data_IF_133690336977
#
_entry.id   IF_133690336977
#
_cell.length_a   1.000
_cell.length_b   1.000
_cell.length_c   1.000
_cell.angle_alpha   90.00
_cell.angle_beta   90.00
_cell.angle_gamma   90.00
#
_symmetry.space_group_name_H-M   'P 1'
#
loop_
_entity.id
_entity.type
_entity.pdbx_description
1 polymer ?
#
# COMPACT_ATOMS: atom_id res chain seq x y z
N UNK A 1 84.62 27.59 24.92
CA UNK A 1 84.79 26.50 23.48
C UNK A 1 83.07 25.98 24.09
N UNK A 2 82.72 25.54 22.11
CA UNK A 2 81.54 26.38 22.27
C UNK A 2 80.38 25.10 23.21
N UNK A 3 79.48 25.41 23.27
CA UNK A 3 78.16 24.72 23.76
C UNK A 3 77.31 24.19 22.80
N UNK A 4 76.93 23.04 23.37
CA UNK A 4 75.89 21.62 22.34
C UNK A 4 74.82 22.31 22.53
N UNK A 5 74.36 23.02 21.26
CA UNK A 5 72.81 23.16 21.08
C UNK A 5 71.96 22.31 20.59
N UNK A 6 71.36 21.42 21.71
CA UNK A 6 70.00 20.27 21.26
C UNK A 6 69.19 20.66 20.39
N UNK A 7 68.95 20.77 19.43
CA UNK A 7 67.80 20.91 18.45
C UNK A 7 66.53 20.25 18.55
N UNK A 8 65.70 20.71 19.57
CA UNK A 8 64.34 19.60 19.77
C UNK A 8 63.27 20.43 18.50
N UNK A 9 62.98 18.86 17.87
CA UNK A 9 62.15 19.20 16.89
C UNK A 9 60.68 18.99 18.10
N UNK A 10 59.79 19.97 17.03
CA UNK A 10 58.26 19.64 17.59
C UNK A 10 57.54 19.00 16.88
N UNK A 11 57.11 18.09 16.90
CA UNK A 11 55.92 16.50 16.50
C UNK A 11 54.59 17.93 16.62
N UNK A 12 54.68 17.85 15.28
CA UNK A 12 52.79 18.27 15.01
C UNK A 12 51.61 17.56 15.26
N UNK A 13 51.23 17.67 16.04
CA UNK A 13 50.22 17.20 16.47
C UNK A 13 48.73 17.12 15.40
N UNK A 14 48.64 16.54 14.26
CA UNK A 14 47.38 17.07 13.66
C UNK A 14 46.18 16.69 14.35
N UNK A 15 45.40 17.81 14.47
CA UNK A 15 44.13 17.83 15.05
C UNK A 15 43.12 17.21 13.94
N UNK A 16 42.98 16.06 13.87
CA UNK A 16 41.39 15.55 12.95
C UNK A 16 40.37 16.20 13.61
N UNK A 17 39.87 17.34 13.03
CA UNK A 17 38.72 17.63 12.89
C UNK A 17 37.92 16.78 12.34
N UNK A 18 36.70 16.00 13.42
CA UNK A 18 35.98 14.93 13.33
C UNK A 18 34.74 16.48 12.28
N UNK A 19 34.87 15.84 11.11
CA UNK A 19 33.64 16.71 10.42
C UNK A 19 32.14 15.41 11.15
N UNK A 20 31.49 16.61 11.72
CA UNK A 20 30.31 16.52 12.20
C UNK A 20 29.06 15.28 11.22
N UNK A 21 28.97 13.89 11.74
CA UNK A 21 28.47 12.72 10.59
C UNK A 21 27.13 13.83 10.56
N UNK A 22 26.73 14.07 9.55
CA UNK A 22 25.31 14.49 9.07
C UNK A 22 24.57 13.50 9.38
N UNK A 23 23.94 13.15 10.29
CA UNK A 23 22.60 12.06 9.81
C UNK A 23 22.05 12.31 9.12
N UNK A 24 21.59 11.75 8.08
CA UNK A 24 20.91 12.20 6.93
C UNK A 24 19.63 11.71 7.52
N UNK A 25 18.63 12.33 8.58
CA UNK A 25 17.31 11.79 8.86
C UNK A 25 16.81 11.42 7.23
N UNK A 26 16.64 9.93 7.42
CA UNK A 26 15.74 9.20 6.70
C UNK A 26 14.38 9.82 6.31
N UNK A 27 14.01 10.77 5.44
CA UNK A 27 13.14 11.21 4.84
C UNK A 27 12.07 10.39 4.96
N UNK A 28 11.25 10.28 5.69
CA UNK A 28 9.95 9.20 6.04
C UNK A 28 8.84 9.83 5.23
N UNK A 29 8.18 8.82 4.24
CA UNK A 29 7.44 8.75 3.41
C UNK A 29 5.85 9.76 4.03
N UNK A 30 5.65 10.64 3.60
CA UNK A 30 4.48 11.64 3.99
C UNK A 30 4.00 12.48 3.27
N UNK A 31 2.90 13.32 3.79
CA UNK A 31 1.55 14.03 2.95
C UNK A 31 2.99 14.77 1.79
N UNK A 32 3.65 15.58 2.01
CA UNK A 32 4.43 16.15 0.67
C UNK A 32 4.91 15.29 -0.39
N UNK A 33 5.06 14.23 0.17
CA UNK A 33 5.47 13.23 -1.15
C UNK A 33 4.02 12.40 -1.65
N UNK A 34 2.88 12.76 -1.17
CA UNK A 34 1.96 11.99 -1.77
C UNK A 34 1.02 13.18 -2.75
N UNK A 35 0.98 12.71 -4.20
CA UNK A 35 -0.66 13.29 -4.58
C UNK A 35 -1.60 12.64 -5.01
N UNK A 36 -2.77 13.33 -5.08
CA UNK A 36 -4.24 12.83 -5.04
C UNK A 36 -4.56 13.47 -6.33
N UNK A 37 -5.10 12.12 -6.74
CA UNK A 37 -5.83 12.41 -8.07
C UNK A 37 -7.06 12.12 -8.41
N UNK A 38 -7.84 13.09 -8.72
CA UNK A 38 -9.31 12.88 -8.70
C UNK A 38 -9.99 13.47 -10.40
N UNK A 39 -10.61 12.78 -10.73
CA UNK A 39 -11.64 12.95 -11.93
C UNK A 39 -12.64 13.80 -11.87
N UNK A 40 -12.35 14.78 -12.46
CA UNK A 40 -13.68 15.92 -12.82
C UNK A 40 -14.95 15.64 -13.40
N UNK A 41 -14.97 14.37 -13.81
CA UNK A 41 -16.41 13.66 -14.45
C UNK A 41 -17.39 13.00 -13.24
N UNK A 42 -16.45 13.15 -12.02
CA UNK A 42 -16.60 12.61 -10.95
C UNK A 42 -16.98 13.41 -9.83
N UNK A 43 -17.98 13.89 -9.18
CA UNK A 43 -18.61 14.76 -8.15
C UNK A 43 -17.86 14.10 -6.55
N UNK A 44 -17.95 12.98 -6.84
CA UNK A 44 -17.74 12.49 -5.35
C UNK A 44 -16.32 11.93 -5.39
N UNK A 45 -15.60 11.90 -6.35
CA UNK A 45 -13.85 11.98 -6.61
C UNK A 45 -13.49 13.31 -6.22
N UNK A 46 -14.00 14.53 -6.62
CA UNK A 46 -13.64 15.79 -6.60
C UNK A 46 -14.05 16.02 -5.04
N UNK A 47 -15.08 15.73 -4.30
CA UNK A 47 -15.12 16.14 -2.97
C UNK A 47 -14.41 15.05 -1.91
N UNK A 48 -14.87 13.77 -2.38
CA UNK A 48 -13.52 12.98 -1.33
C UNK A 48 -11.80 13.13 -1.22
N UNK A 49 -11.02 13.39 -2.53
CA UNK A 49 -9.85 14.36 -3.04
C UNK A 49 -9.82 15.38 -2.20
N UNK A 50 -10.33 16.27 -1.98
CA UNK A 50 -10.42 17.68 -1.09
C UNK A 50 -10.47 17.34 0.44
N UNK A 51 -11.08 16.71 0.85
CA UNK A 51 -11.70 16.01 2.12
C UNK A 51 -10.11 15.32 2.52
N UNK A 52 -9.82 14.60 1.79
CA UNK A 52 -8.63 13.31 2.03
C UNK A 52 -7.13 14.67 2.30
N UNK A 53 -7.17 15.45 0.77
CA UNK A 53 -6.20 16.62 0.67
C UNK A 53 -6.14 17.51 2.37
N UNK A 54 -6.95 17.54 2.75
CA UNK A 54 -7.44 18.67 3.91
C UNK A 54 -7.29 17.89 5.16
N UNK A 55 -8.07 16.88 5.38
CA UNK A 55 -7.73 15.54 6.27
C UNK A 55 -6.00 15.40 6.60
N UNK A 56 -5.42 15.21 5.68
CA UNK A 56 -3.99 14.49 5.89
C UNK A 56 -3.15 15.91 5.63
N UNK A 57 -3.56 16.78 5.63
CA UNK A 57 -2.43 17.72 5.18
C UNK A 57 -1.72 18.31 3.86
N UNK A 58 -2.51 17.50 3.11
CA UNK A 58 -1.49 17.52 1.70
C UNK A 58 -1.53 18.52 1.18
N UNK A 59 0.01 19.55 0.57
CA UNK A 59 0.16 20.64 -0.26
C UNK A 59 -0.66 20.49 -1.55
N UNK A 60 -2.08 21.97 -1.60
CA UNK A 60 -2.50 22.33 -2.62
C UNK A 60 -1.99 21.69 -4.37
N UNK A 61 -0.64 22.07 -4.38
CA UNK A 61 -0.11 21.48 -5.45
C UNK A 61 -0.12 19.99 -5.91
N UNK A 62 -0.21 19.17 -4.79
CA UNK A 62 -0.43 17.73 -4.81
C UNK A 62 -1.68 17.52 -5.02
N UNK A 63 -2.91 18.14 -5.69
CA UNK A 63 -4.26 17.82 -6.17
C UNK A 63 -3.92 17.64 -7.16
N UNK A 64 -4.09 16.79 -8.21
CA UNK A 64 -4.18 16.52 -9.24
C UNK A 64 -5.81 16.94 -10.21
N UNK A 65 -6.01 17.33 -11.01
CA UNK A 65 -7.07 16.57 -11.93
C UNK A 65 -7.20 16.04 -13.14
N UNK A 66 -7.88 14.83 -13.21
CA UNK A 66 -7.99 14.63 -14.82
C UNK A 66 -9.45 14.16 -15.24
N UNK A 67 -9.63 13.92 -16.57
CA UNK A 67 -10.85 13.34 -16.97
C UNK A 67 -11.14 11.83 -17.31
N UNK A 68 -11.60 11.21 -16.89
CA UNK A 68 -11.84 9.88 -17.39
C UNK A 68 -13.18 9.41 -18.03
N UNK A 69 -13.56 10.38 -18.91
CA UNK A 69 -15.16 9.80 -19.72
C UNK A 69 -15.94 8.75 -19.33
N UNK A 70 -17.04 8.72 -18.87
CA UNK A 70 -17.78 7.95 -18.69
C UNK A 70 -18.44 7.19 -19.89
N UNK A 71 -18.53 6.20 -20.08
CA UNK A 71 -18.81 5.54 -21.15
C UNK A 71 -20.66 4.89 -20.88
N UNK A 72 -21.02 5.36 -21.66
CA UNK A 72 -22.72 4.51 -20.97
C UNK A 72 -23.21 5.55 -19.81
N UNK A 73 -22.98 6.59 -19.14
CA UNK A 73 -23.12 7.40 -17.95
C UNK A 73 -22.23 6.78 -16.65
N UNK A 74 -21.44 5.70 -16.94
CA UNK A 74 -20.87 5.23 -15.91
C UNK A 74 -19.16 5.36 -16.68
N UNK A 75 -18.04 5.70 -15.39
CA UNK A 75 -16.81 5.36 -15.42
C UNK A 75 -16.60 3.95 -15.95
N UNK A 76 -15.72 3.62 -17.37
CA UNK A 76 -15.44 2.28 -17.71
C UNK A 76 -14.75 1.53 -16.56
N UNK A 77 -15.01 0.58 -15.84
CA UNK A 77 -14.14 -0.81 -15.02
C UNK A 77 -12.72 -1.11 -15.48
N UNK A 78 -12.15 -0.60 -16.79
CA UNK A 78 -11.10 -1.32 -17.37
C UNK A 78 -10.96 -0.18 -18.46
N UNK A 79 -9.36 -0.09 -18.23
CA UNK A 79 -9.38 1.03 -19.67
C UNK A 79 -8.63 -0.04 -20.47
N UNK A 80 -8.22 0.52 -21.65
CA UNK A 80 -7.22 -0.21 -22.74
C UNK A 80 -6.02 0.57 -22.53
N UNK A 81 -4.79 0.06 -22.92
CA UNK A 81 -3.80 0.75 -23.45
C UNK A 81 -3.44 2.24 -23.58
N UNK A 82 -4.18 2.43 -24.77
CA UNK A 82 -4.16 3.98 -25.50
C UNK A 82 -4.89 4.97 -24.79
N UNK A 83 -5.85 4.33 -23.79
CA UNK A 83 -6.72 5.33 -22.60
C UNK A 83 -5.91 5.42 -21.27
N UNK A 84 -5.31 4.17 -21.12
CA UNK A 84 -4.11 4.64 -19.77
C UNK A 84 -3.17 4.89 -19.83
N UNK A 85 -2.38 5.05 -20.81
CA UNK A 85 -1.36 6.13 -21.88
C UNK A 85 -1.69 7.31 -21.56
N UNK A 86 -2.66 7.97 -22.24
CA UNK A 86 -3.27 9.00 -21.92
C UNK A 86 -3.14 9.87 -20.83
N UNK A 87 -4.54 8.70 -19.80
CA UNK A 87 -4.48 9.39 -18.33
C UNK A 87 -2.97 9.15 -17.49
N UNK A 88 -2.04 8.50 -17.73
CA UNK A 88 -0.98 8.65 -17.04
C UNK A 88 0.14 9.77 -17.35
N UNK A 89 -0.29 10.04 -19.31
CA UNK A 89 0.45 10.76 -19.22
C UNK A 89 0.10 12.53 -18.59
N UNK A 90 -1.28 12.46 -18.37
CA UNK A 90 -2.11 13.49 -17.82
C UNK A 90 -1.56 13.93 -16.33
N UNK A 91 -2.13 13.11 -15.62
CA UNK A 91 -1.38 12.61 -13.91
C UNK A 91 0.60 12.97 -14.04
N UNK A 92 0.98 12.90 -14.80
CA UNK A 92 2.55 12.82 -14.76
C UNK A 92 2.94 14.07 -15.02
N UNK A 93 2.70 14.83 -15.64
CA UNK A 93 2.65 16.02 -16.51
C UNK A 93 2.40 16.88 -15.41
N UNK A 94 1.19 16.87 -14.47
CA UNK A 94 0.51 17.96 -13.30
C UNK A 94 1.84 16.90 -11.97
N UNK A 95 2.58 16.43 -11.56
CA UNK A 95 2.99 16.26 -10.64
C UNK A 95 4.53 17.03 -9.78
N UNK A 96 4.22 17.68 -9.32
CA UNK A 96 5.15 18.45 -8.71
C UNK A 96 6.63 17.59 -8.24
N UNK A 97 7.79 17.97 -8.27
CA UNK A 97 9.13 17.08 -8.04
C UNK A 97 8.98 16.77 -6.26
N UNK A 98 9.42 15.10 -6.93
CA UNK A 98 9.52 14.87 -4.96
C UNK A 98 8.57 14.08 -4.55
N UNK A 99 7.14 13.93 -5.60
CA UNK A 99 6.29 12.95 -5.54
C UNK A 99 6.83 11.75 -5.75
N UNK A 100 6.42 11.03 -4.35
CA UNK A 100 6.65 9.52 -4.40
C UNK A 100 5.93 8.38 -5.05
N UNK A 101 4.69 9.01 -4.51
CA UNK A 101 3.19 8.01 -4.74
C UNK A 101 2.11 8.62 -5.39
N UNK A 102 1.06 8.23 -5.81
CA UNK A 102 -0.24 8.28 -6.09
C UNK A 102 -1.15 8.12 -5.76
N UNK A 103 -2.19 8.62 -4.97
CA UNK A 103 -3.70 7.77 -4.76
C UNK A 103 -4.49 8.59 -5.25
N UNK A 104 -5.08 7.57 -6.15
CA UNK A 104 -6.29 7.59 -7.54
C UNK A 104 -7.49 7.60 -6.83
N UNK A 105 -8.02 9.12 -6.82
CA UNK A 105 -9.58 9.20 -6.05
C UNK A 105 -10.72 8.18 -6.35
N UNK A 106 -11.00 7.18 -7.14
CA UNK A 106 -12.38 6.86 -7.60
C UNK A 106 -12.42 5.16 -7.21
N UNK A 107 -13.46 5.01 -7.35
CA UNK A 107 -13.94 3.05 -7.60
C UNK A 107 -13.77 2.41 -8.84
N UNK A 108 -13.97 3.87 -9.91
CA UNK A 108 -13.44 2.73 -11.84
C UNK A 108 -12.89 3.96 -12.36
N UNK A 109 -12.13 4.19 -13.30
CA UNK A 109 -11.15 2.42 -13.37
C UNK A 109 -10.39 2.01 -12.23
N UNK A 110 -10.19 0.27 -12.33
CA UNK A 110 -9.34 -0.53 -11.52
C UNK A 110 -8.92 -1.53 -11.94
N UNK A 111 -8.58 -1.07 -13.72
CA UNK A 111 -7.92 -2.55 -14.45
C UNK A 111 -7.57 -1.60 -15.66
N UNK A 112 -6.87 -2.00 -16.17
CA UNK A 112 -6.30 -1.14 -17.72
C UNK A 112 -5.56 -3.00 -18.15
N UNK A 113 -7.13 -3.34 -19.05
CA UNK A 113 -6.78 -4.55 -20.01
C UNK A 113 -6.74 -5.99 -18.36
N UNK A 114 -5.80 -6.76 -18.47
CA UNK A 114 -6.10 -7.72 -17.28
C UNK A 114 -5.00 -6.95 -16.23
N UNK A 115 -4.10 -5.92 -16.42
CA UNK A 115 -3.18 -5.47 -15.31
C UNK A 115 -4.34 -4.39 -13.84
N UNK A 116 -4.06 -4.76 -12.69
CA UNK A 116 -4.86 -3.64 -12.07
C UNK A 116 -4.20 -2.08 -12.63
N UNK A 117 -4.82 -1.05 -12.41
CA UNK A 117 -4.78 0.48 -12.75
C UNK A 117 -3.27 0.79 -11.72
N UNK A 118 -3.60 0.59 -10.59
CA UNK A 118 -1.85 0.70 -9.85
C UNK A 118 -1.00 0.12 -10.04
N UNK A 119 -1.34 -0.94 -10.62
CA UNK A 119 0.40 -2.00 -11.14
C UNK A 119 0.75 -1.31 -12.45
N UNK A 120 -0.41 -0.73 -13.46
CA UNK A 120 -0.06 -0.26 -14.70
C UNK A 120 0.66 0.87 -14.66
N UNK A 121 0.10 1.43 -13.17
CA UNK A 121 0.74 3.00 -13.28
C UNK A 121 2.07 2.97 -13.03
N UNK A 122 2.60 2.30 -11.56
CA UNK A 122 3.64 1.84 -10.38
C UNK A 122 5.00 1.16 -11.92
N UNK A 123 4.52 0.09 -12.61
CA UNK A 123 5.58 -0.78 -13.01
C UNK A 123 5.30 -0.82 -14.70
N UNK A 124 4.12 -0.18 -15.42
CA UNK A 124 3.85 -0.30 -16.47
C UNK A 124 2.89 -1.11 -16.55
N UNK A 125 2.84 -1.59 -17.64
CA UNK A 125 1.66 -2.53 -18.34
C UNK A 125 2.66 -3.67 -19.17
N UNK A 126 2.02 -4.70 -18.06
CA UNK A 126 2.33 -6.43 -18.77
C UNK A 126 1.80 -7.21 -19.54
N UNK A 127 1.54 -6.87 -20.80
CA UNK A 127 0.71 -7.70 -22.06
C UNK A 127 1.30 -8.77 -22.08
N UNK A 128 1.94 -9.50 -21.61
CA UNK A 128 2.46 -10.72 -21.89
C UNK A 128 1.80 -11.48 -20.97
N UNK A 129 1.13 -10.89 -19.83
CA UNK A 129 0.65 -12.22 -18.70
C UNK A 129 -0.87 -11.71 -19.04
N UNK A 130 -1.49 -10.76 -20.07
CA UNK A 130 -2.86 -10.82 -20.48
C UNK A 130 -3.05 -12.02 -21.54
N UNK A 131 -1.79 -12.61 -22.11
CA UNK A 131 -2.20 -13.80 -22.88
C UNK A 131 -2.13 -15.14 -21.83
N UNK A 132 -1.41 -15.18 -20.77
CA UNK A 132 -1.40 -16.23 -19.71
C UNK A 132 -1.81 -15.80 -18.38
N UNK A 133 -3.48 -15.08 -18.25
CA UNK A 133 -3.15 -14.48 -16.43
C UNK A 133 -2.48 -15.58 -15.45
N UNK A 134 -2.50 -16.56 -15.59
CA UNK A 134 -1.84 -17.93 -14.71
C UNK A 134 -0.25 -17.66 -14.71
N UNK A 135 0.48 -17.20 -15.50
CA UNK A 135 1.77 -17.15 -15.66
C UNK A 135 2.19 -16.42 -14.50
N UNK A 136 3.93 -16.57 -14.21
CA UNK A 136 4.58 -15.77 -13.72
C UNK A 136 4.29 -14.23 -14.32
N UNK A 137 4.08 -13.30 -12.72
CA UNK A 137 4.66 -11.96 -13.41
C UNK A 137 5.64 -11.16 -13.39
N UNK A 138 6.05 -9.91 -14.07
CA UNK A 138 7.39 -9.50 -13.42
C UNK A 138 7.52 -9.55 -11.71
N UNK A 139 9.10 -9.57 -12.06
CA UNK A 139 9.23 -9.11 -10.06
C UNK A 139 9.30 -7.62 -10.15
N UNK A 140 8.78 -7.39 -9.27
CA UNK A 140 8.67 -6.00 -8.15
C UNK A 140 9.95 -6.03 -7.76
N UNK A 141 10.61 -4.86 -8.38
CA UNK A 141 11.75 -4.13 -7.67
C UNK A 141 11.85 -3.53 -6.01
N UNK A 142 10.90 -3.21 -5.63
CA UNK A 142 10.76 -2.96 -5.05
C UNK A 142 9.86 -3.71 -3.59
N UNK A 143 10.10 -5.37 -3.77
CA UNK A 143 9.83 -6.28 -3.40
C UNK A 143 10.94 -6.66 -1.92
N UNK A 144 10.20 -6.46 -1.10
CA UNK A 144 11.31 -6.29 0.68
C UNK A 144 12.50 -5.39 0.53
N UNK A 145 12.29 -4.43 -0.40
CA UNK A 145 13.24 -3.31 -0.38
C UNK A 145 13.18 -2.48 0.58
N UNK A 146 14.93 -2.38 0.80
CA UNK A 146 15.02 -1.12 1.91
C UNK A 146 15.03 0.36 0.99
N UNK A 147 14.72 1.10 1.75
CA UNK A 147 14.79 2.84 2.12
C UNK A 147 12.52 3.11 2.04
N UNK A 148 12.48 4.80 1.48
CA UNK A 148 11.04 5.06 1.86
C UNK A 148 11.06 6.47 0.73
N UNK A 149 11.50 6.34 -0.56
CA UNK A 149 11.86 7.08 -1.73
C UNK A 149 11.56 6.82 -3.10
N UNK A 150 10.97 5.26 -3.28
CA UNK A 150 11.02 4.76 -4.24
C UNK A 150 10.73 5.08 -6.15
N UNK A 151 10.40 6.73 -5.69
CA UNK A 151 10.89 7.26 -7.20
C UNK A 151 11.60 7.97 -7.32
N UNK A 152 12.50 8.68 -6.04
CA UNK A 152 13.78 9.12 -6.65
C UNK A 152 14.90 7.82 -6.55
N UNK A 153 14.27 6.87 -5.41
CA UNK A 153 16.02 5.92 -6.01
C UNK A 153 15.62 4.58 -7.17
N UNK A 154 14.10 4.21 -7.00
CA UNK A 154 14.17 3.45 -8.41
C UNK A 154 13.30 3.34 -9.51
N UNK A 155 12.91 4.49 -9.32
CA UNK A 155 11.64 5.15 -10.32
C UNK A 155 10.63 4.71 -10.35
N UNK A 156 10.34 3.99 -9.18
CA UNK A 156 9.03 3.65 -8.54
C UNK A 156 7.85 4.30 -8.36
N UNK A 157 6.88 5.00 -9.06
CA UNK A 157 5.84 5.96 -9.06
C UNK A 157 5.00 5.20 -7.87
N UNK A 158 4.56 4.85 -6.60
CA UNK A 158 3.80 4.12 -6.13
C UNK A 158 2.54 4.15 -6.16
N UNK A 159 1.42 3.82 -6.31
CA UNK A 159 -0.23 3.89 -6.62
C UNK A 159 -0.67 3.14 -5.74
N UNK A 160 -1.86 3.80 -5.18
CA UNK A 160 -2.87 3.13 -4.34
C UNK A 160 -4.44 3.80 -5.19
N UNK A 161 -5.44 2.74 -4.60
CA UNK A 161 -6.86 3.23 -5.37
C UNK A 161 -7.57 3.79 -4.12
N UNK A 162 -8.27 4.82 -3.84
CA UNK A 162 -8.93 5.36 -3.00
C UNK A 162 -10.47 5.27 -3.53
N UNK A 163 -11.65 4.27 -2.85
CA UNK A 163 -12.69 4.31 -3.55
C UNK A 163 -13.67 5.73 -2.82
N UNK A 164 -14.70 6.10 -4.34
CA UNK A 164 -15.31 7.19 -3.83
C UNK A 164 -16.77 7.00 -4.08
N UNK A 165 -17.21 5.59 -4.24
CA UNK A 165 -18.21 5.27 -4.56
C UNK A 165 -19.81 5.77 -3.37
N UNK A 166 -19.30 5.49 -2.35
CA UNK A 166 -19.68 6.60 -1.14
C UNK A 166 -19.09 7.44 -0.24
N UNK A 167 -19.99 8.34 -0.44
CA UNK A 167 -19.31 9.98 0.07
C UNK A 167 -19.01 9.42 1.94
N UNK A 168 -20.02 8.81 2.95
CA UNK A 168 -19.72 8.35 3.91
C UNK A 168 -18.96 7.27 4.46
N UNK A 169 -18.53 6.12 3.43
CA UNK A 169 -17.39 5.20 3.57
C UNK A 169 -16.30 5.88 3.40
N UNK A 170 -16.14 7.29 2.38
CA UNK A 170 -14.87 7.92 2.16
C UNK A 170 -14.32 8.59 3.06
N UNK A 171 -15.00 8.86 3.49
CA UNK A 171 -15.15 10.01 5.20
C UNK A 171 -14.84 9.16 6.22
N UNK A 172 -15.42 7.91 6.38
CA UNK A 172 -14.86 6.91 7.50
C UNK A 172 -13.86 6.43 7.69
N UNK A 173 -13.18 6.15 6.13
CA UNK A 173 -11.72 5.67 5.98
C UNK A 173 -10.46 6.65 5.86
N UNK A 174 -11.27 7.75 5.39
CA UNK A 174 -10.31 8.93 5.83
C UNK A 174 -9.74 9.13 7.50
N UNK A 175 -10.97 9.17 8.25
CA UNK A 175 -10.47 9.05 9.65
C UNK A 175 -9.90 8.36 9.76
N UNK A 176 -10.21 6.92 9.88
CA UNK A 176 -9.21 5.54 10.40
C UNK A 176 -8.19 6.47 9.99
N UNK A 177 -8.00 6.71 8.67
CA UNK A 177 -6.48 6.84 7.96
C UNK A 177 -5.83 8.06 8.74
N UNK A 178 -5.96 8.92 9.31
CA UNK A 178 -5.73 9.75 9.83
C UNK A 178 -5.45 9.88 11.32
N UNK A 179 -6.63 8.82 11.91
CA UNK A 179 -5.89 7.97 13.30
C UNK A 179 -5.14 7.56 13.17
N UNK A 180 -4.73 6.06 12.26
CA UNK A 180 -3.49 5.30 12.51
C UNK A 180 -2.06 5.99 12.08
N UNK A 181 -2.16 7.45 11.18
CA UNK A 181 -1.26 8.49 11.09
C UNK A 181 -0.72 8.96 12.05
N UNK A 182 -1.35 9.21 13.34
CA UNK A 182 -1.00 9.35 14.83
C UNK A 182 -0.11 8.85 15.19
N UNK A 183 0.11 7.47 14.76
CA UNK A 183 1.53 6.08 15.55
C UNK A 183 1.10 5.88 16.61
N UNK A 184 0.31 5.94 17.07
CA UNK A 184 -0.17 5.75 18.38
C UNK A 184 -1.08 4.22 18.71
N UNK A 185 -0.80 2.97 18.14
CA UNK A 185 -1.11 2.03 18.26
C UNK A 185 -1.66 1.62 19.50
N UNK A 186 -2.67 0.79 20.14
CA UNK A 186 -3.06 0.18 21.47
C UNK A 186 -2.41 -1.12 21.10
N UNK A 187 -2.61 -2.41 22.21
CA UNK A 187 -2.74 -3.31 21.47
C UNK A 187 -3.51 -3.77 20.23
N UNK A 188 -3.19 -5.07 20.02
CA UNK A 188 -3.60 -5.12 18.81
C UNK A 188 -2.91 -6.85 18.37
N UNK A 189 -3.66 -7.39 17.60
CA UNK A 189 -3.58 -8.77 16.75
C UNK A 189 -3.93 -8.57 15.48
N UNK A 190 -2.14 -9.37 15.00
CA UNK A 190 -2.22 -10.07 13.57
C UNK A 190 -2.64 -11.46 13.44
N UNK A 191 -4.13 -11.33 12.69
CA UNK A 191 -4.50 -12.71 12.61
C UNK A 191 -4.40 -13.42 11.13
N UNK A 192 -3.84 -14.59 11.10
CA UNK A 192 -3.78 -15.55 10.13
C UNK A 192 -3.98 -16.67 9.55
N UNK A 193 -4.94 -16.91 8.77
CA UNK A 193 -6.14 -18.17 8.76
C UNK A 193 -5.90 -19.01 8.24
N UNK A 194 -5.99 -20.12 8.30
CA UNK A 194 -5.60 -21.25 7.27
C UNK A 194 -6.65 -21.64 7.01
N UNK A 195 -7.76 -21.76 6.01
CA UNK A 195 -8.96 -22.27 5.77
C UNK A 195 -8.87 -23.60 5.36
N UNK A 196 -10.39 -24.23 5.02
CA UNK A 196 -10.66 -25.77 4.59
C UNK A 196 -10.77 -25.11 2.66
N UNK A 197 -10.57 -23.94 2.14
CA UNK A 197 -9.97 -23.94 0.73
C UNK A 197 -8.76 -24.23 0.47
N UNK A 198 -7.97 -25.24 0.43
CA UNK A 198 -6.94 -25.62 0.33
C UNK A 198 -5.82 -25.03 -0.61
N UNK A 199 -6.38 -24.93 -2.35
CA UNK A 199 -6.21 -23.61 -3.10
C UNK A 199 -5.63 -22.61 -2.55
N UNK A 200 -6.49 -22.23 -1.31
CA UNK A 200 -6.41 -20.69 -1.53
C UNK A 200 -5.62 -20.42 -0.49
N UNK A 201 -4.66 -21.61 0.25
CA UNK A 201 -4.11 -21.40 1.13
C UNK A 201 -2.30 -21.68 1.09
N UNK A 202 -2.59 -20.93 -0.06
CA UNK A 202 -0.62 -21.20 -1.32
C UNK A 202 0.41 -20.06 -0.46
N UNK A 203 -0.35 -19.29 -0.02
CA UNK A 203 0.76 -18.01 0.75
C UNK A 203 0.67 -18.70 2.40
N UNK A 204 0.12 -19.18 3.32
CA UNK A 204 -0.17 -20.05 4.56
C UNK A 204 1.00 -20.08 5.37
N UNK A 205 1.82 -21.38 4.32
CA UNK A 205 3.05 -21.65 5.00
C UNK A 205 4.34 -20.57 5.59
N UNK A 206 4.02 -19.21 4.65
CA UNK A 206 4.85 -18.04 4.74
C UNK A 206 4.64 -17.27 6.03
N UNK A 207 3.02 -17.67 6.93
CA UNK A 207 2.48 -16.95 7.73
C UNK A 207 3.51 -16.92 9.35
N UNK A 208 3.46 -15.46 9.46
CA UNK A 208 4.66 -14.97 10.88
C UNK A 208 4.30 -15.73 11.81
N UNK A 209 5.12 -16.47 12.78
CA UNK A 209 4.96 -17.60 13.73
C UNK A 209 4.25 -16.80 15.14
N UNK A 210 3.43 -17.46 15.40
CA UNK A 210 2.55 -16.96 16.60
C UNK A 210 3.35 -16.37 17.94
N UNK A 211 2.97 -15.39 18.16
CA UNK A 211 3.56 -15.02 19.61
C UNK A 211 3.05 -13.56 19.63
N UNK A 212 4.10 -12.31 20.04
CA UNK A 212 3.80 -11.64 20.75
C UNK A 212 5.07 -10.64 19.91
N UNK A 213 4.84 -9.24 19.39
CA UNK A 213 5.77 -8.05 18.99
C UNK A 213 5.87 -7.15 19.91
N UNK A 214 6.55 -7.89 21.11
CA UNK A 214 6.57 -7.11 22.78
C UNK A 214 6.54 -4.98 23.00
N UNK A 215 7.79 -4.79 21.88
CA UNK A 215 8.01 -3.53 21.62
C UNK A 215 6.48 -2.43 20.62
N UNK A 216 5.88 -3.35 20.09
CA UNK A 216 5.05 -3.21 19.38
C UNK A 216 3.42 -3.48 19.66
N UNK A 217 3.28 -3.53 21.09
CA UNK A 217 1.80 -4.08 22.13
C UNK A 217 1.45 -5.26 20.75
N UNK A 218 1.92 -6.03 19.87
CA UNK A 218 0.99 -6.86 18.75
C UNK A 218 1.39 -7.92 19.42
N UNK A 219 0.15 -8.79 19.36
CA UNK A 219 -0.25 -10.26 19.19
C UNK A 219 -0.01 -10.87 17.80
N UNK A 220 0.39 -12.23 17.27
CA UNK A 220 0.41 -12.94 16.27
C UNK A 220 -0.69 -13.93 16.59
N UNK A 221 -1.31 -14.25 16.13
CA UNK A 221 -2.45 -15.22 15.82
C UNK A 221 -2.55 -16.24 14.77
N UNK A 222 -2.25 -16.81 14.54
CA UNK A 222 -2.09 -18.31 13.46
C UNK A 222 -3.43 -19.50 13.97
N UNK A 223 -4.44 -19.32 13.06
CA UNK A 223 -5.54 -20.15 13.38
C UNK A 223 -6.03 -20.85 12.14
N UNK A 224 -6.61 -22.45 12.40
CA UNK A 224 -7.15 -23.15 11.40
C UNK A 224 -8.62 -22.95 11.36
N UNK A 225 -9.48 -21.89 10.43
CA UNK A 225 -10.59 -21.62 10.60
C UNK A 225 -10.57 -20.81 9.46
N UNK A 226 -12.11 -20.70 8.89
CA UNK A 226 -12.86 -20.17 8.02
C UNK A 226 -12.88 -18.49 7.70
N UNK A 227 -13.18 -17.73 8.99
CA UNK A 227 -13.90 -16.67 9.25
C UNK A 227 -13.46 -16.24 10.92
N UNK A 228 -12.82 -15.15 10.89
CA UNK A 228 -13.14 -14.46 12.09
C UNK A 228 -14.51 -14.43 12.85
N UNK A 229 -14.65 -14.24 13.92
CA UNK A 229 -15.84 -13.75 14.78
C UNK A 229 -15.80 -13.67 16.22
N UNK A 230 -16.33 -12.41 16.73
CA UNK A 230 -16.15 -11.38 17.66
C UNK A 230 -15.08 -11.69 18.29
N UNK A 231 -14.43 -11.02 17.68
CA UNK A 231 -12.55 -10.28 17.65
C UNK A 231 -13.04 -8.93 17.73
N UNK A 232 -12.31 -8.42 18.22
CA UNK A 232 -12.27 -6.34 18.70
C UNK A 232 -10.85 -5.88 18.59
N UNK A 233 -10.12 -6.33 18.32
CA UNK A 233 -8.80 -5.57 18.43
C UNK A 233 -7.82 -6.17 16.88
N UNK A 234 -8.01 -6.08 15.72
CA UNK A 234 -7.66 -6.89 14.54
C UNK A 234 -6.64 -5.41 14.16
N UNK A 235 -5.49 -5.72 13.70
CA UNK A 235 -4.51 -4.40 13.12
C UNK A 235 -4.28 -5.34 11.51
N UNK A 236 -4.21 -7.02 11.72
CA UNK A 236 -4.18 -7.31 10.35
C UNK A 236 -4.80 -8.54 10.19
N UNK A 237 -4.95 -9.26 9.10
CA UNK A 237 -6.58 -10.13 8.68
C UNK A 237 -5.91 -10.50 7.76
N UNK A 238 -4.88 -11.48 7.70
CA UNK A 238 -5.15 -12.09 6.38
C UNK A 238 -5.15 -13.68 5.95
N UNK A 239 -6.18 -14.27 5.27
CA UNK A 239 -6.77 -15.12 4.73
C UNK A 239 -6.89 -16.17 3.60
N UNK A 240 -7.21 -16.78 2.99
CA UNK A 240 -7.58 -17.59 1.69
C UNK A 240 -8.69 -18.30 1.76
N UNK A 241 -10.28 -17.60 1.16
CA UNK A 241 -11.52 -18.22 0.85
C UNK A 241 -11.95 -17.25 -0.23
N UNK A 242 -13.16 -17.95 -0.95
CA UNK A 242 -13.62 -17.08 -1.81
C UNK A 242 -14.40 -15.98 -1.26
N UNK A 243 -14.82 -15.80 -0.12
CA UNK A 243 -15.81 -14.95 0.55
C UNK A 243 -15.93 -15.05 1.92
N UNK A 244 -15.34 -14.23 2.82
CA UNK A 244 -15.33 -13.92 4.57
C UNK A 244 -16.42 -13.58 5.12
N UNK A 245 -16.85 -14.40 5.48
CA UNK A 245 -18.31 -14.32 6.48
C UNK A 245 -18.07 -13.91 7.46
N UNK A 246 -18.82 -13.09 8.27
CA UNK A 246 -18.96 -12.67 10.21
C UNK A 246 -17.69 -11.36 10.35
N UNK A 247 -17.49 -10.71 8.85
CA UNK A 247 -16.70 -9.40 8.94
C UNK A 247 -17.61 -8.04 10.02
N UNK A 248 -18.94 -8.80 9.79
CA UNK A 248 -19.84 -7.40 10.71
C UNK A 248 -19.59 -8.05 12.10
N UNK A 249 -19.23 -8.82 12.90
CA UNK A 249 -18.54 -9.38 13.96
C UNK A 249 -17.10 -9.00 14.36
N UNK A 250 -16.33 -8.36 13.79
CA UNK A 250 -14.72 -7.76 13.33
C UNK A 250 -14.37 -6.35 13.61
N UNK A 251 -14.04 -6.33 14.51
CA UNK A 251 -14.05 -4.71 15.06
C UNK A 251 -12.63 -4.55 14.25
N UNK A 252 -12.01 -3.77 13.63
CA UNK A 252 -10.47 -3.57 12.70
C UNK A 252 -10.45 -1.98 13.32
N UNK A 253 -8.82 -2.01 13.64
CA UNK A 253 -8.37 -0.61 15.13
C UNK A 253 -7.89 -0.34 13.10
N UNK A 254 -7.88 1.50 13.86
CA UNK A 254 -7.27 2.40 12.96
C UNK A 254 -5.83 2.21 12.41
N UNK A 255 -5.93 1.51 11.11
CA UNK A 255 -4.55 1.32 10.43
C UNK A 255 -4.86 -0.12 10.14
N UNK A 256 -5.73 -0.66 10.07
CA UNK A 256 -5.78 -2.55 10.18
C UNK A 256 -5.83 -2.67 8.56
N UNK A 257 -4.80 -3.69 8.39
CA UNK A 257 -4.07 -4.12 7.31
C UNK A 257 -5.22 -5.38 6.63
N UNK A 258 -6.30 -5.67 5.35
CA UNK A 258 -6.60 -6.80 5.58
C UNK A 258 -7.06 -7.44 3.84
N UNK A 259 -6.56 -8.47 3.76
CA UNK A 259 -7.20 -9.29 2.32
C UNK A 259 -7.03 -10.75 2.72
N UNK A 260 -7.82 -11.18 1.35
CA UNK A 260 -8.04 -12.58 0.99
C UNK A 260 -7.38 -12.97 0.06
N UNK A 261 -6.53 -14.23 0.04
CA UNK A 261 -5.88 -14.90 -1.26
C UNK A 261 -7.48 -15.53 -1.84
N UNK A 262 -7.91 -14.79 -3.17
CA UNK A 262 -8.99 -15.43 -3.97
C UNK A 262 -8.58 -14.74 -5.55
N UNK A 263 -9.43 -15.39 -6.43
CA UNK A 263 -9.43 -15.02 -7.40
C UNK A 263 -10.35 -13.65 -8.21
N UNK A 264 -9.51 -12.67 -8.73
CA UNK A 264 -10.78 -11.08 -8.95
C UNK A 264 -11.42 -11.07 -8.04
N UNK A 265 -10.57 -10.92 -6.78
CA UNK A 265 -10.92 -10.00 -5.53
C UNK A 265 -10.62 -8.40 -5.33
N UNK A 266 -10.03 -7.57 -6.58
CA UNK A 266 -9.85 -6.85 -6.79
C UNK A 266 -11.33 -6.02 -8.31
N UNK A 267 -11.59 -7.16 -8.39
CA UNK A 267 -12.86 -6.90 -9.42
C UNK A 267 -13.78 -5.91 -8.55
N UNK A 268 -13.86 -4.68 -8.46
CA UNK A 268 -14.62 -3.92 -7.25
C UNK A 268 -16.26 -4.21 -7.16
N UNK A 269 -16.50 -3.97 -8.90
CA UNK A 269 -17.79 -4.16 -9.34
C UNK A 269 -18.50 -5.48 -9.91
N UNK A 270 -17.71 -6.48 -9.43
CA UNK A 270 -18.10 -7.54 -9.55
C UNK A 270 -18.93 -8.59 -8.82
N UNK A 271 -19.21 -9.34 -9.20
CA UNK A 271 -20.51 -10.49 -8.44
C UNK A 271 -19.92 -11.94 -8.41
N UNK A 272 -19.04 -12.34 -8.40
CA UNK A 272 -18.29 -13.55 -8.58
C UNK A 272 -17.39 -13.91 -7.34
N UNK A 273 -16.53 -13.39 -6.91
CA UNK A 273 -15.72 -13.68 -5.01
C UNK A 273 -16.19 -12.47 -4.58
N UNK A 274 -15.68 -12.30 -3.70
CA UNK A 274 -15.84 -11.16 -2.20
C UNK A 274 -14.71 -10.27 -3.20
N UNK A 275 -15.42 -9.01 -3.17
CA UNK A 275 -14.82 -7.20 -3.32
C UNK A 275 -14.05 -7.05 -2.14
N UNK A 276 -12.66 -6.57 -2.60
CA UNK A 276 -11.69 -6.28 -1.57
C UNK A 276 -12.42 -4.99 -1.17
N UNK A 277 -13.11 -4.43 -1.71
CA UNK A 277 -14.26 -2.96 -1.18
C UNK A 277 -14.94 -3.65 0.21
N UNK A 278 -15.26 -4.73 0.49
CA UNK A 278 -15.76 -5.20 1.54
C UNK A 278 -14.95 -5.28 2.69
N UNK A 279 -13.47 -5.20 3.02
CA UNK A 279 -12.58 -4.84 3.75
C UNK A 279 -12.60 -3.85 3.92
N UNK A 280 -12.90 -2.75 3.09
CA UNK A 280 -12.70 -1.74 3.81
C UNK A 280 -14.04 -0.94 4.84
N UNK A 281 -15.21 -1.79 3.86
CA UNK A 281 -16.68 -1.59 4.32
C UNK A 281 -16.60 -2.37 5.96
N UNK A 282 -16.16 -2.66 6.13
CA UNK A 282 -15.44 -3.58 7.42
C UNK A 282 -14.66 -3.26 8.49
N UNK A 283 -14.37 -1.83 7.75
CA UNK A 283 -13.52 -1.07 8.74
C UNK A 283 -12.17 -1.22 8.82
N UNK A 284 -11.73 -2.08 7.90
CA UNK A 284 -10.22 -2.10 7.47
C UNK A 284 -10.16 -0.77 6.80
N UNK A 285 -8.10 0.05 6.97
CA UNK A 285 -7.57 0.64 6.45
C UNK A 285 -6.54 0.59 5.06
N UNK A 286 -6.58 -0.46 4.83
CA UNK A 286 -6.13 -0.99 3.73
C UNK A 286 -6.50 -2.23 2.93
N UNK A 287 -6.35 -2.96 1.79
CA UNK A 287 -6.61 -4.04 1.49
C UNK A 287 -5.97 -4.05 0.05
N UNK A 288 -6.15 -5.54 -0.36
CA UNK A 288 -5.89 -6.02 -1.93
C UNK A 288 -5.97 -6.67 -2.58
N UNK A 289 -6.31 -6.91 -3.69
CA UNK A 289 -7.11 -7.67 -4.49
C UNK A 289 -6.66 -8.17 -5.78
N UNK A 290 -6.67 -9.08 -6.55
CA UNK A 290 -6.21 -9.27 -7.88
C UNK A 290 -7.59 -8.79 -9.29
N UNK A 291 -7.42 -8.10 -10.13
CA UNK A 291 -8.22 -7.49 -10.96
C UNK A 291 -9.05 -8.76 -12.32
N UNK A 292 -7.66 -9.82 -12.14
CA UNK A 292 -7.95 -10.70 -12.93
C UNK A 292 -7.74 -11.73 -12.77
N UNK A 293 -8.00 -13.52 -13.53
CA UNK A 293 -7.56 -14.82 -12.37
C UNK A 293 -6.09 -14.66 -12.53
N UNK A 294 -5.74 -14.66 -11.24
CA UNK A 294 -4.22 -14.96 -10.67
C UNK A 294 -3.66 -16.17 -10.59
N UNK A 295 -4.54 -17.14 -10.42
CA UNK A 295 -4.08 -18.56 -10.02
C UNK A 295 -3.78 -18.49 -8.50
N UNK A 296 -3.42 -19.27 -8.17
CA UNK A 296 -2.88 -19.51 -6.42
C UNK A 296 -1.82 -19.83 -6.79
N UNK A 297 -1.00 -18.61 -7.41
CA UNK A 297 0.57 -17.93 -7.22
C UNK A 297 0.46 -17.05 -5.58
N UNK A 298 1.49 -17.54 -4.79
CA UNK A 298 1.55 -16.53 -3.52
C UNK A 298 2.27 -15.38 -3.82
N UNK A 299 3.15 -15.59 -4.85
CA UNK A 299 3.80 -13.98 -5.48
C UNK A 299 2.99 -13.39 -5.88
N UNK A 300 1.95 -13.21 -6.30
CA UNK A 300 0.53 -12.11 -6.58
C UNK A 300 -0.47 -12.01 -5.79
N UNK A 301 0.04 -12.61 -4.34
CA UNK A 301 -0.71 -11.63 -3.43
C UNK A 301 0.37 -11.37 -2.27
N UNK A 302 -0.02 -10.84 -1.39
CA UNK A 302 1.47 -10.28 -0.35
C UNK A 302 1.59 -11.19 0.35
N UNK A 303 2.62 -10.94 0.64
CA UNK A 303 3.81 -12.02 1.22
C UNK A 303 3.59 -11.91 2.75
N UNK A 304 2.84 -12.75 3.70
CA UNK A 304 2.45 -12.18 5.09
C UNK A 304 3.60 -11.60 6.28
N UNK A 305 4.52 -12.45 5.89
CA UNK A 305 5.75 -12.05 7.00
C UNK A 305 6.45 -10.15 6.30
N UNK A 306 6.75 -10.35 5.05
CA UNK A 306 7.06 -8.81 4.82
C UNK A 306 6.23 -7.93 4.80
N UNK A 307 5.15 -7.88 4.54
CA UNK A 307 3.87 -6.89 4.86
C UNK A 307 3.69 -6.60 6.17
N UNK A 308 4.17 -7.49 7.39
CA UNK A 308 3.60 -7.20 8.65
C UNK A 308 5.56 -6.48 9.40
N UNK A 309 6.22 -7.18 8.73
CA UNK A 309 7.74 -6.42 8.83
C UNK A 309 7.79 -5.03 8.26
N UNK A 310 7.32 -5.10 7.22
CA UNK A 310 7.57 -3.35 7.17
C UNK A 310 6.49 -2.31 7.67
N UNK A 311 5.31 -2.95 8.17
CA UNK A 311 4.50 -2.01 8.52
C UNK A 311 4.57 -2.21 10.10
N UNK A 312 4.96 -3.04 10.93
CA UNK A 312 5.49 -2.58 11.93
C UNK A 312 6.82 -2.00 12.50
N UNK A 313 7.77 -2.15 10.95
CA UNK A 313 8.84 -0.80 11.49
C UNK A 313 8.52 0.65 10.88
N UNK A 314 6.99 0.79 11.10
CA UNK A 314 6.11 2.55 10.61
C UNK A 314 6.30 2.82 9.81
N UNK A 315 7.19 1.85 8.63
CA UNK A 315 6.38 2.52 7.46
C UNK A 315 4.86 2.59 6.98
N UNK A 316 4.40 3.30 6.26
CA UNK A 316 3.28 3.26 5.44
C UNK A 316 2.40 1.96 4.92
N UNK A 317 0.76 2.30 5.03
CA UNK A 317 0.12 0.91 4.12
C UNK A 317 0.68 0.75 3.14
N UNK A 318 0.79 1.97 1.88
CA UNK A 318 0.99 2.14 0.33
C UNK A 318 2.71 1.09 0.42
N UNK A 319 3.33 1.59 1.56
CA UNK A 319 4.69 1.31 1.72
C UNK A 319 4.81 -0.64 1.73
N UNK A 320 4.43 -0.87 2.92
CA UNK A 320 3.89 -2.23 2.99
C UNK A 320 3.63 -2.75 2.18
N UNK A 321 2.76 -2.76 1.53
CA UNK A 321 1.47 -3.28 0.42
C UNK A 321 2.80 -3.93 -0.70
N UNK A 322 3.11 -2.66 -1.21
CA UNK A 322 3.77 -2.75 -2.03
C UNK A 322 5.38 -3.63 -1.93
N UNK A 323 6.17 -3.54 -0.92
CA UNK A 323 7.09 -4.63 -0.61
C UNK A 323 6.58 -5.73 -0.70
N UNK A 324 5.27 -5.90 0.01
CA UNK A 324 4.83 -7.81 0.06
C UNK A 324 4.33 -8.15 -1.00
N UNK A 325 4.26 -7.76 -2.70
CA UNK A 325 3.97 -8.37 -3.89
C UNK A 325 4.88 -8.52 -4.53
N UNK A 326 5.46 -9.95 -4.95
CA UNK A 326 6.36 -10.42 -5.81
C UNK A 326 6.06 -9.81 -7.27
N UNK A 327 5.05 -10.50 -7.74
CA UNK A 327 4.51 -10.18 -9.18
C UNK A 327 3.20 -9.31 -9.01
N UNK A 328 2.45 -7.92 -8.50
CA UNK A 328 1.98 -7.51 -8.52
C UNK A 328 1.07 -7.00 -9.96
N UNK A 329 1.51 -7.21 -10.86
CA UNK A 329 0.76 -6.65 -12.15
C UNK A 329 -1.18 -6.66 -12.51
N UNK A 330 -1.49 -8.15 -11.58
CA UNK A 330 -2.85 -8.23 -11.48
C UNK A 330 -3.24 -7.93 -10.07
N UNK A 331 -2.68 -6.83 -9.53
CA UNK A 331 -3.43 -6.83 -7.83
C UNK A 331 -3.37 -5.51 -7.89
N UNK A 332 -4.52 -5.50 -6.88
CA UNK A 332 -4.98 -3.96 -7.03
C UNK A 332 -4.94 -3.33 -5.03
N UNK A 333 -4.03 -2.37 -4.83
CA UNK A 333 -4.07 -2.14 -3.88
C UNK A 333 -4.97 -0.83 -3.36
N UNK A 334 -5.68 -0.81 -2.40
CA UNK A 334 -7.01 -0.17 -2.11
C UNK A 334 -6.56 0.13 -1.09
N UNK A 335 -6.98 1.62 -0.27
CA UNK A 335 -7.51 2.13 0.86
C UNK A 335 -6.65 3.44 1.27
N UNK A 336 -6.50 3.69 2.65
CA UNK A 336 -5.32 5.16 2.36
C UNK A 336 -3.83 4.85 2.72
N UNK A 337 -3.26 5.63 1.85
CA UNK A 337 -1.90 5.43 1.38
C UNK A 337 -0.79 5.41 2.97
N UNK A 338 -1.26 6.54 3.87
CA UNK A 338 -0.36 7.27 4.85
C UNK A 338 -1.05 6.81 6.23
N UNK A 339 -1.38 5.61 6.23
CA UNK A 339 -1.61 4.66 7.46
C UNK A 339 -0.40 4.35 8.01
N UNK A 340 0.04 4.79 8.90
CA UNK A 340 1.14 4.14 9.69
C UNK A 340 1.10 3.80 11.45
N UNK A 341 0.36 3.02 11.57
CA UNK A 341 -0.45 3.04 13.03
C UNK A 341 0.92 3.04 13.96
N UNK A 342 2.23 2.17 13.16
CA UNK A 342 3.69 2.01 14.02
C UNK A 342 4.41 2.95 14.10
N UNK A 343 5.02 4.06 13.38
CA UNK A 343 5.50 4.98 13.18
C UNK A 343 5.57 5.48 14.37
N UNK A 344 6.56 5.94 14.39
CA UNK A 344 7.68 6.83 15.94
C UNK A 344 7.32 8.36 15.71
#
# INVERSE_FOLDING_TARGET
>A
MRPFVLRLLPILSALLLGLPWQAHAQVTFGAGQLAIVVNDEDANSVTVGELYRKAHGLPRQNLVHVKIRAQGGQPPRTLDAAQFRLLKQDIDAQLPPGIQAVLLAWTAPYAVECNSITSAYTLGLDHTLCAKTCGPGQFNPYFDARGRQPYTTNHLRLAMLFPTDDLERAKALIERGVAAAKGKAGPATAYYLTTSETARNSRAHLFPPAGRIVSRGLAVKRQARNALENVDDVMVYETGVASVAKLETVTFLPGALADHLTSIGGDLLGTTQMSALRWLDAGATATYGSVTEPCNYWQKFPHPTVLLKHYVAGETAIEAYWKSVAWPAQGLILGDPLSAPYRR
#
